data_IF_564063403377
#
_entry.id   IF_564063403377
#
_cell.length_a   1.000
_cell.length_b   1.000
_cell.length_c   1.000
_cell.angle_alpha   90.00
_cell.angle_beta   90.00
_cell.angle_gamma   90.00
#
_symmetry.space_group_name_H-M   'P 1'
#
loop_
_entity.id
_entity.type
_entity.pdbx_description
1 polymer ?
#
# COMPACT_ATOMS: atom_id res chain seq x y z
N UNK A 1 12.66 -6.22 -11.10
CA UNK A 1 12.95 -6.43 -9.80
C UNK A 1 14.63 -6.11 -9.08
N UNK A 2 15.07 -6.97 -9.40
CA UNK A 2 16.38 -6.81 -8.85
C UNK A 2 17.81 -5.74 -8.99
N UNK A 3 17.73 -5.33 -10.52
CA UNK A 3 18.31 -3.58 -10.53
C UNK A 3 17.22 -3.08 -9.48
N UNK A 4 16.08 -2.57 -9.55
CA UNK A 4 15.48 -1.68 -8.55
C UNK A 4 15.61 -1.14 -7.09
N UNK A 5 15.74 -2.86 -6.89
CA UNK A 5 15.93 -3.34 -4.95
C UNK A 5 17.58 -2.80 -5.16
N UNK A 6 18.45 -3.04 -6.38
CA UNK A 6 19.41 -2.49 -5.76
C UNK A 6 20.30 -1.49 -6.12
N UNK A 7 19.61 -0.25 -7.12
CA UNK A 7 19.19 0.54 -6.68
C UNK A 7 19.26 1.57 -5.76
N UNK A 8 18.38 0.72 -4.54
CA UNK A 8 17.77 1.30 -3.74
C UNK A 8 18.74 1.51 -2.03
N UNK A 9 20.10 0.51 -2.68
CA UNK A 9 21.05 0.45 -1.79
C UNK A 9 20.67 0.12 -0.12
N UNK A 10 21.06 1.20 0.53
CA UNK A 10 20.48 1.09 1.77
C UNK A 10 18.89 1.50 2.21
N UNK A 11 18.22 2.00 1.29
CA UNK A 11 16.69 2.40 1.22
C UNK A 11 15.97 1.02 0.78
N UNK A 12 15.99 -0.27 1.50
CA UNK A 12 14.98 -1.20 0.75
C UNK A 12 14.15 -1.26 1.73
N UNK A 13 12.86 -1.94 1.00
CA UNK A 13 11.71 -1.72 1.53
C UNK A 13 11.37 -2.51 2.95
N UNK A 14 10.60 -2.16 3.61
CA UNK A 14 10.54 -3.48 4.94
C UNK A 14 10.38 -5.02 4.39
N UNK A 15 8.81 -4.61 3.11
CA UNK A 15 8.18 -5.74 2.60
C UNK A 15 7.90 -5.31 0.82
N UNK A 16 8.47 -6.07 0.40
CA UNK A 16 7.95 -5.99 -1.44
C UNK A 16 6.27 -7.22 -1.18
N UNK A 17 5.13 -6.52 -1.70
CA UNK A 17 4.20 -6.99 -1.90
C UNK A 17 3.71 -6.85 -3.52
N UNK A 18 3.22 -7.94 -4.26
CA UNK A 18 3.35 -7.87 -5.41
C UNK A 18 2.29 -9.32 -5.79
N UNK A 19 1.49 -8.70 -7.11
CA UNK A 19 0.79 -9.85 -7.73
C UNK A 19 1.01 -11.32 -8.30
N UNK A 20 0.29 -11.99 -8.78
CA UNK A 20 0.63 -13.07 -9.34
C UNK A 20 1.37 -13.62 -10.16
N UNK A 21 1.73 -11.82 -11.06
CA UNK A 21 2.84 -11.66 -11.85
C UNK A 21 4.19 -12.08 -11.88
N UNK A 22 4.62 -11.60 -10.21
CA UNK A 22 5.76 -12.05 -9.41
C UNK A 22 6.05 -13.07 -8.69
N UNK A 23 4.92 -14.15 -8.50
CA UNK A 23 5.00 -15.01 -7.33
C UNK A 23 5.56 -16.48 -8.10
N UNK A 24 6.62 -16.05 -8.85
CA UNK A 24 7.42 -17.19 -10.17
C UNK A 24 8.89 -17.18 -8.82
N UNK A 25 9.62 -18.76 -9.20
CA UNK A 25 10.88 -19.11 -8.85
C UNK A 25 11.72 -17.77 -8.39
N UNK A 26 12.02 -17.53 -9.90
CA UNK A 26 13.09 -16.58 -10.02
C UNK A 26 13.40 -15.63 -9.19
N UNK A 27 11.72 -14.69 -9.14
CA UNK A 27 11.69 -13.95 -8.14
C UNK A 27 11.99 -13.49 -6.56
N UNK A 28 11.51 -15.24 -6.48
CA UNK A 28 11.58 -15.67 -4.69
C UNK A 28 12.66 -15.50 -4.48
N UNK A 29 13.58 -16.92 -4.90
CA UNK A 29 15.16 -17.13 -4.62
C UNK A 29 15.84 -15.74 -4.79
N UNK A 30 15.44 -15.01 -5.96
CA UNK A 30 16.38 -13.12 -5.70
C UNK A 30 15.85 -12.49 -4.97
N UNK A 31 14.72 -12.95 -4.26
CA UNK A 31 14.31 -11.80 -2.76
C UNK A 31 14.95 -12.98 -1.23
N UNK A 32 14.84 -13.81 -1.41
CA UNK A 32 15.74 -14.83 -0.76
C UNK A 32 17.36 -14.38 -0.62
N UNK A 33 17.88 -14.62 -1.73
CA UNK A 33 19.36 -14.22 -1.71
C UNK A 33 19.40 -12.75 -1.03
N UNK A 34 18.98 -11.77 -1.09
CA UNK A 34 18.90 -10.17 -0.98
C UNK A 34 18.51 -10.27 0.70
N UNK A 35 17.99 -11.16 1.65
CA UNK A 35 17.21 -11.59 2.77
C UNK A 35 16.12 -10.21 2.61
N UNK A 36 15.34 -10.27 1.66
CA UNK A 36 14.71 -8.78 1.95
C UNK A 36 13.10 -10.03 1.40
N UNK A 37 12.48 -9.27 2.89
CA UNK A 37 10.71 -10.01 2.57
C UNK A 37 10.15 -9.54 1.82
N UNK A 38 8.87 -10.69 1.24
CA UNK A 38 8.20 -10.68 0.40
C UNK A 38 6.49 -11.11 1.19
N UNK A 39 5.90 -10.33 0.59
CA UNK A 39 4.14 -11.14 0.49
C UNK A 39 3.77 -10.99 -1.24
N UNK A 40 3.86 -12.14 -1.94
CA UNK A 40 3.18 -12.38 -3.06
C UNK A 40 2.12 -12.97 -3.73
N UNK A 41 1.54 -12.87 -4.43
CA UNK A 41 0.27 -13.77 -4.62
C UNK A 41 0.83 -15.02 -5.41
N UNK A 42 0.10 -16.00 -5.16
CA UNK A 42 0.62 -17.29 -6.44
C UNK A 42 -0.57 -17.17 -8.01
N UNK A 43 -0.15 -17.62 -9.02
CA UNK A 43 -0.81 -18.00 -10.14
C UNK A 43 -1.09 -19.36 -9.96
N UNK A 44 -2.72 -19.23 -10.16
CA UNK A 44 -3.67 -20.29 -9.85
C UNK A 44 -3.14 -21.56 -10.62
N UNK A 45 -2.29 -22.28 -10.96
CA UNK A 45 -1.79 -23.40 -11.35
C UNK A 45 -2.72 -24.83 -10.89
N UNK A 46 -2.46 -25.95 -11.11
CA UNK A 46 -3.28 -27.00 -10.49
C UNK A 46 -2.72 -27.42 -9.98
N UNK A 47 -1.48 -27.31 -9.51
CA UNK A 47 -0.82 -27.72 -7.49
C UNK A 47 -1.39 -26.65 -7.16
N UNK A 48 -1.43 -25.47 -6.99
CA UNK A 48 -2.27 -24.46 -6.31
C UNK A 48 -3.40 -24.83 -5.62
N UNK A 49 -4.29 -25.09 -6.78
CA UNK A 49 -5.43 -25.74 -7.01
C UNK A 49 -5.66 -26.95 -6.18
N UNK A 50 -4.68 -27.82 -6.61
CA UNK A 50 -4.92 -29.47 -5.83
C UNK A 50 -4.02 -28.56 -4.03
N UNK A 51 -3.40 -27.71 -3.37
CA UNK A 51 -3.32 -27.80 -2.41
C UNK A 51 -4.33 -26.99 -1.83
N UNK A 52 -5.04 -25.81 -2.18
CA UNK A 52 -6.34 -25.68 -1.64
C UNK A 52 -7.46 -26.59 -1.26
N UNK A 53 -7.52 -26.97 -2.26
CA UNK A 53 -8.35 -28.38 -1.91
C UNK A 53 -8.46 -29.19 -0.98
N UNK A 54 -6.85 -29.43 -0.42
CA UNK A 54 -6.88 -30.12 0.83
C UNK A 54 -6.81 -29.73 2.15
N UNK A 55 -6.68 -27.91 1.66
CA UNK A 55 -7.37 -27.15 2.80
C UNK A 55 -8.86 -26.79 3.36
N UNK A 56 -9.77 -27.37 2.35
CA UNK A 56 -10.78 -27.40 2.60
C UNK A 56 -11.86 -27.71 3.66
N UNK A 57 -11.27 -29.12 4.48
CA UNK A 57 -11.56 -30.01 5.39
C UNK A 57 -10.92 -29.82 7.03
N UNK A 58 -9.90 -28.56 6.66
CA UNK A 58 -9.10 -28.25 8.22
C UNK A 58 -10.35 -27.14 8.78
N UNK A 59 -10.40 -27.13 9.76
CA UNK A 59 -10.97 -26.44 10.75
C UNK A 59 -9.96 -25.43 11.37
N UNK A 60 -8.73 -25.43 11.47
CA UNK A 60 -7.81 -24.29 12.21
C UNK A 60 -7.80 -23.01 11.30
N UNK A 61 -9.05 -22.46 10.55
CA UNK A 61 -8.59 -21.59 10.20
C UNK A 61 -8.71 -20.28 10.61
N UNK A 62 -8.08 -19.04 10.98
CA UNK A 62 -8.23 -17.64 11.57
C UNK A 62 -9.62 -17.50 11.65
N UNK A 63 -10.01 -16.91 12.52
CA UNK A 63 -11.21 -15.88 13.06
C UNK A 63 -11.26 -15.22 11.56
N UNK A 64 -12.63 -14.54 11.69
CA UNK A 64 -13.08 -14.00 10.08
C UNK A 64 -12.78 -12.84 10.50
N UNK A 65 -11.96 -11.76 9.41
CA UNK A 65 -11.51 -10.88 9.71
C UNK A 65 -12.65 -9.49 9.52
N UNK A 66 -12.39 -8.08 9.75
CA UNK A 66 -13.91 -7.07 9.74
C UNK A 66 -14.53 -7.56 7.76
N UNK A 67 -13.03 -7.69 7.27
CA UNK A 67 -14.12 -8.31 5.62
C UNK A 67 -14.21 -9.63 4.75
N UNK A 68 -14.62 -10.06 6.56
CA UNK A 68 -15.26 -11.54 5.90
C UNK A 68 -13.81 -12.74 5.49
N UNK A 69 -12.79 -12.40 5.29
CA UNK A 69 -12.00 -13.41 5.15
C UNK A 69 -11.38 -13.91 6.50
N UNK A 70 -11.31 -15.38 5.93
CA UNK A 70 -10.35 -16.53 6.95
C UNK A 70 -8.84 -16.79 6.62
N UNK A 71 -7.94 -16.75 7.42
CA UNK A 71 -6.53 -17.22 6.70
C UNK A 71 -5.98 -18.77 7.55
N UNK A 72 -5.79 -19.48 6.49
CA UNK A 72 -4.97 -20.58 6.71
C UNK A 72 -3.05 -20.56 6.77
N UNK A 73 -2.35 -21.01 7.23
CA UNK A 73 -0.77 -21.46 6.85
C UNK A 73 -1.01 -22.89 6.35
N UNK A 74 0.22 -23.02 5.60
CA UNK A 74 0.86 -23.94 5.22
C UNK A 74 2.64 -23.77 4.81
N UNK A 75 3.09 -24.90 4.58
CA UNK A 75 4.71 -25.33 3.78
C UNK A 75 4.35 -26.09 2.38
N UNK A 76 4.30 -25.62 1.33
CA UNK A 76 4.63 -25.97 -0.06
C UNK A 76 5.81 -25.95 -0.63
N UNK A 77 6.35 -26.98 -1.62
CA UNK A 77 7.21 -27.11 -2.60
C UNK A 77 6.28 -27.21 -3.77
N UNK A 78 6.14 -26.31 -4.38
CA UNK A 78 5.87 -26.45 -6.04
C UNK A 78 6.45 -26.87 -6.88
N UNK A 79 5.97 -27.65 -8.06
CA UNK A 79 7.02 -28.37 -8.68
C UNK A 79 8.08 -26.85 -9.51
N UNK A 80 9.40 -27.37 -9.92
CA UNK A 80 10.49 -25.87 -10.21
C UNK A 80 10.68 -25.42 -8.66
N UNK A 81 10.42 -25.78 -7.88
CA UNK A 81 10.90 -24.92 -6.87
C UNK A 81 12.12 -25.76 -6.11
N UNK A 82 12.90 -24.44 -6.47
CA UNK A 82 14.69 -24.83 -4.95
C UNK A 82 14.01 -25.95 -3.81
N UNK A 83 12.86 -25.00 -3.24
CA UNK A 83 12.62 -24.88 -1.67
C UNK A 83 11.24 -25.08 -1.48
N UNK A 84 10.90 -25.80 0.10
CA UNK A 84 9.94 -25.12 0.37
C UNK A 84 9.29 -24.27 1.21
N UNK A 85 8.26 -23.32 1.05
CA UNK A 85 8.30 -22.17 1.46
C UNK A 85 6.82 -21.71 1.94
N UNK A 86 6.74 -21.25 3.12
CA UNK A 86 5.28 -20.67 3.54
C UNK A 86 4.42 -20.32 2.56
N UNK A 87 3.31 -20.45 2.74
CA UNK A 87 2.01 -20.39 1.67
C UNK A 87 0.92 -19.77 3.03
N UNK A 88 0.20 -18.75 2.86
CA UNK A 88 -0.65 -18.24 3.25
C UNK A 88 -2.44 -18.40 2.52
N UNK A 89 -3.18 -19.19 2.77
CA UNK A 89 -4.74 -19.31 1.66
C UNK A 89 -5.35 -18.18 2.10
N UNK A 90 -5.88 -17.36 1.88
CA UNK A 90 -7.04 -16.41 2.18
C UNK A 90 -8.29 -17.02 1.51
N UNK A 91 -9.47 -17.57 2.25
CA UNK A 91 -10.78 -17.52 2.11
C UNK A 91 -11.96 -16.47 2.21
N UNK A 92 -12.47 -15.99 1.51
CA UNK A 92 -14.34 -15.34 1.64
C UNK A 92 -15.19 -15.75 1.24
N UNK A 93 -16.23 -16.07 1.89
CA UNK A 93 -17.76 -16.26 1.24
C UNK A 93 -17.87 -15.20 0.59
N UNK A 94 -18.52 -15.65 -0.73
CA UNK A 94 -19.17 -14.62 -1.89
C UNK A 94 -20.50 -14.78 -1.53
N UNK A 95 -21.12 -13.11 -1.06
CA UNK A 95 -22.59 -12.90 -1.52
C UNK A 95 -23.06 -13.43 -2.62
N UNK A 96 -24.55 -13.86 -2.44
CA UNK A 96 -25.05 -14.52 -3.69
C UNK A 96 -25.55 -13.98 -4.54
N UNK A 97 -25.79 -12.40 -4.70
CA UNK A 97 -25.86 -11.57 -5.80
C UNK A 97 -24.60 -11.52 -6.36
N UNK A 98 -23.34 -11.62 -6.34
CA UNK A 98 -22.00 -11.65 -6.82
C UNK A 98 -21.55 -12.76 -7.09
N UNK A 99 -22.02 -13.84 -6.81
CA UNK A 99 -21.92 -15.39 -7.61
C UNK A 99 -22.77 -14.96 -8.72
N UNK A 100 -24.14 -14.53 -8.64
CA UNK A 100 -24.89 -14.66 -10.08
C UNK A 100 -23.99 -13.88 -11.02
N UNK A 101 -23.37 -12.56 -10.96
CA UNK A 101 -22.97 -11.99 -11.59
C UNK A 101 -21.50 -12.07 -11.87
N UNK A 102 -20.63 -13.05 -11.49
CA UNK A 102 -19.72 -14.67 -11.69
C UNK A 102 -19.87 -15.38 -12.58
N UNK A 103 -20.94 -16.45 -12.99
CA UNK A 103 -21.96 -16.73 -13.97
C UNK A 103 -22.38 -16.19 -14.89
N UNK A 104 -22.01 -17.01 -15.93
CA UNK A 104 -22.48 -16.62 -17.27
C UNK A 104 -23.74 -17.18 -17.48
N UNK A 105 -25.02 -16.93 -18.59
CA UNK A 105 -26.40 -17.40 -18.29
C UNK A 105 -26.18 -19.36 -18.18
N UNK A 106 -24.90 -19.88 -18.80
CA UNK A 106 -25.19 -21.10 -18.83
C UNK A 106 -24.01 -21.78 -17.06
N UNK A 107 -24.27 -20.64 -16.32
CA UNK A 107 -23.75 -21.28 -14.85
C UNK A 107 -21.87 -21.40 -15.03
N UNK A 108 -21.25 -21.15 -16.14
CA UNK A 108 -19.82 -20.86 -16.26
C UNK A 108 -19.85 -19.70 -16.08
N UNK A 109 -18.20 -19.56 -15.17
CA UNK A 109 -17.78 -18.41 -15.08
C UNK A 109 -17.11 -17.72 -16.07
N UNK A 110 -17.49 -16.14 -15.80
CA UNK A 110 -17.16 -14.88 -16.45
C UNK A 110 -15.19 -14.77 -16.46
N UNK A 111 -14.85 -14.69 -17.27
CA UNK A 111 -13.40 -14.77 -17.77
C UNK A 111 -12.81 -13.96 -17.15
N UNK A 112 -13.38 -12.90 -16.28
CA UNK A 112 -12.83 -11.66 -15.63
C UNK A 112 -12.77 -12.10 -13.84
N UNK A 113 -13.42 -13.08 -13.60
CA UNK A 113 -13.66 -13.57 -12.07
C UNK A 113 -12.87 -14.96 -12.02
N UNK A 114 -12.42 -15.40 -13.54
CA UNK A 114 -11.72 -16.94 -13.76
C UNK A 114 -10.24 -16.54 -12.91
N UNK A 115 -9.47 -15.49 -13.86
CA UNK A 115 -8.04 -15.25 -13.37
C UNK A 115 -7.96 -14.75 -11.92
N UNK A 116 -8.59 -14.17 -11.30
CA UNK A 116 -8.33 -13.26 -9.76
C UNK A 116 -8.84 -14.27 -8.37
N UNK A 117 -9.70 -15.64 -8.93
CA UNK A 117 -9.76 -15.84 -7.72
C UNK A 117 -10.11 -17.77 -7.96
N UNK A 118 -9.59 -18.29 -6.96
CA UNK A 118 -10.18 -20.01 -7.37
C UNK A 118 -11.20 -20.02 -6.70
N UNK A 119 -12.69 -20.35 -7.13
CA UNK A 119 -13.93 -20.27 -7.61
C UNK A 119 -14.35 -21.74 -7.04
N UNK A 120 -14.87 -21.90 -5.82
CA UNK A 120 -15.75 -23.09 -5.29
C UNK A 120 -17.00 -23.04 -5.80
N UNK A 121 -17.61 -22.98 -6.63
CA UNK A 121 -18.75 -23.17 -7.32
C UNK A 121 -19.99 -23.76 -6.42
N UNK A 122 -19.51 -24.48 -5.81
CA UNK A 122 -20.35 -25.49 -5.31
C UNK A 122 -20.52 -25.23 -3.47
N UNK A 123 -19.78 -24.36 -3.56
CA UNK A 123 -19.18 -23.84 -1.67
C UNK A 123 -19.16 -22.14 -1.69
N UNK A 124 -19.39 -21.45 -2.46
CA UNK A 124 -19.00 -20.56 -2.39
C UNK A 124 -18.01 -19.09 -2.12
N UNK A 125 -16.95 -20.17 -2.37
CA UNK A 125 -15.69 -19.47 -1.19
C UNK A 125 -15.08 -18.71 -2.73
N UNK A 126 -14.15 -17.89 -2.39
CA UNK A 126 -13.14 -16.83 -3.00
C UNK A 126 -11.78 -17.30 -2.61
N UNK A 127 -11.06 -18.02 -3.22
CA UNK A 127 -10.05 -18.49 -2.36
C UNK A 127 -8.00 -17.10 -3.18
N UNK A 128 -7.00 -16.90 -2.52
CA UNK A 128 -6.49 -15.92 -2.70
C UNK A 128 -4.89 -16.98 -2.22
N UNK A 129 -4.02 -17.06 -2.89
CA UNK A 129 -3.23 -18.19 -2.26
C UNK A 129 -1.69 -16.92 -1.95
N UNK A 130 -1.10 -16.66 -1.40
CA UNK A 130 0.02 -16.12 -0.87
C UNK A 130 1.16 -16.61 -0.66
N UNK A 131 2.14 -16.44 -1.06
CA UNK A 131 3.51 -16.89 -0.71
C UNK A 131 4.34 -15.72 0.29
N UNK A 132 5.05 -16.27 1.30
CA UNK A 132 5.75 -14.92 2.31
C UNK A 132 6.75 -15.87 2.82
N UNK A 133 7.75 -14.80 2.96
CA UNK A 133 9.29 -15.31 4.14
C UNK A 133 8.92 -14.12 5.37
N UNK A 134 7.84 -13.55 5.45
CA UNK A 134 7.67 -12.50 6.36
C UNK A 134 7.32 -13.26 7.45
N UNK A 135 7.78 -12.36 8.77
CA UNK A 135 7.17 -13.37 10.02
C UNK A 135 5.86 -12.31 10.33
N UNK A 136 5.40 -12.58 9.76
CA UNK A 136 3.76 -11.70 10.34
C UNK A 136 2.28 -12.56 10.63
N UNK A 137 1.68 -12.22 11.84
CA UNK A 137 0.65 -12.93 12.06
C UNK A 137 -0.36 -12.64 11.02
N UNK A 138 -1.29 -14.38 10.56
CA UNK A 138 -2.04 -14.65 9.80
C UNK A 138 -2.89 -13.12 9.59
N UNK A 139 -4.10 -12.40 10.50
CA UNK A 139 -4.69 -11.49 10.37
C UNK A 139 -3.93 -10.15 9.73
N UNK A 140 -2.46 -10.32 10.26
CA UNK A 140 -1.61 -9.46 9.38
C UNK A 140 -1.53 -9.26 8.22
N UNK A 141 -1.06 -10.66 7.70
CA UNK A 141 -0.86 -10.74 6.17
C UNK A 141 -2.27 -10.59 5.56
N UNK A 142 -2.81 -11.02 5.48
CA UNK A 142 -4.20 -10.57 4.71
C UNK A 142 -4.53 -9.37 4.63
N UNK A 143 -4.36 -8.21 5.74
CA UNK A 143 -4.29 -6.87 5.29
C UNK A 143 -3.18 -6.25 4.91
N UNK A 144 -2.11 -6.50 4.90
CA UNK A 144 -0.96 -6.38 4.22
C UNK A 144 -1.22 -6.61 2.87
N UNK A 145 -1.52 -7.76 2.35
CA UNK A 145 -2.08 -7.77 1.17
C UNK A 145 -2.72 -7.01 0.13
N UNK A 146 -4.15 -6.79 1.32
CA UNK A 146 -5.04 -5.82 0.30
C UNK A 146 -4.63 -3.97 0.25
N UNK A 147 -3.60 -4.25 1.60
CA UNK A 147 -3.28 -2.68 1.49
C UNK A 147 -1.91 -2.48 0.56
N UNK A 148 -1.96 -3.43 -0.99
CA UNK A 148 -1.31 -3.85 -1.99
C UNK A 148 -1.85 -2.59 -3.10
N UNK A 149 -3.39 -2.66 -2.92
CA UNK A 149 -4.05 -2.06 -3.75
C UNK A 149 -4.10 -0.72 -3.70
N UNK A 150 -3.45 -0.09 -2.81
CA UNK A 150 -3.34 1.29 -2.97
C UNK A 150 -2.26 2.05 -3.47
N UNK A 151 -1.45 1.29 -4.16
CA UNK A 151 -0.47 1.74 -5.05
C UNK A 151 -0.89 1.81 -6.32
N UNK A 152 -2.19 1.12 -6.84
CA UNK A 152 -2.81 1.09 -8.14
C UNK A 152 -3.50 2.62 -8.30
N UNK A 153 -4.11 3.07 -6.98
CA UNK A 153 -4.64 4.10 -6.87
C UNK A 153 -3.39 5.13 -7.37
N UNK A 154 -2.42 5.35 -6.88
CA UNK A 154 -1.19 5.95 -7.29
C UNK A 154 -0.65 5.89 -8.50
N UNK A 155 -0.67 4.83 -8.98
CA UNK A 155 -0.55 4.77 -10.65
C UNK A 155 -1.37 5.58 -11.56
N UNK A 156 -2.29 5.37 -11.11
CA UNK A 156 -3.30 5.86 -12.01
C UNK A 156 -3.77 7.50 -11.64
N UNK A 157 -3.53 8.05 -10.52
CA UNK A 157 -3.04 9.47 -10.45
C UNK A 157 -2.02 10.01 -11.22
N UNK A 158 -1.00 8.82 -11.05
CA UNK A 158 0.67 9.43 -11.38
C UNK A 158 0.03 9.69 -13.50
N UNK A 159 -0.76 8.99 -13.70
CA UNK A 159 -0.87 8.53 -15.39
C UNK A 159 -1.94 9.87 -15.54
N UNK A 160 -3.08 9.70 -15.17
CA UNK A 160 -4.13 10.65 -15.50
C UNK A 160 -3.82 12.14 -14.77
N UNK A 161 -3.52 12.50 -13.62
CA UNK A 161 -3.18 13.89 -12.69
C UNK A 161 -2.27 14.38 -13.42
N UNK A 162 -0.84 13.29 -12.99
CA UNK A 162 0.65 14.25 -13.81
C UNK A 162 1.03 14.00 -15.16
N UNK A 163 0.65 13.16 -15.78
CA UNK A 163 0.73 13.22 -16.86
C UNK A 163 2.30 12.44 -17.45
N UNK A 164 2.62 11.37 -16.64
CA UNK A 164 3.25 10.28 -16.25
C UNK A 164 3.90 9.83 -17.67
N UNK A 165 2.71 9.99 -18.41
CA UNK A 165 2.74 8.79 -19.65
C UNK A 165 2.61 9.89 -21.41
N UNK A 166 2.58 10.88 -20.87
CA UNK A 166 2.22 11.95 -21.08
C UNK A 166 3.17 12.73 -22.33
N UNK A 167 4.57 12.64 -21.70
CA UNK A 167 6.08 12.79 -22.52
C UNK A 167 6.67 11.99 -23.20
N UNK A 168 6.61 11.87 -24.73
CA UNK A 168 7.44 10.60 -24.95
C UNK A 168 8.35 11.33 -25.95
N UNK A 169 9.67 10.98 -26.04
CA UNK A 169 10.52 11.00 -26.84
C UNK A 169 11.14 9.77 -27.29
N UNK A 170 12.01 9.95 -28.66
CA UNK A 170 13.06 8.73 -29.60
C UNK A 170 14.42 8.91 -28.84
N UNK A 171 14.65 9.84 -27.37
CA UNK A 171 15.46 9.76 -26.72
C UNK A 171 14.93 9.16 -24.94
N UNK A 172 15.58 8.26 -24.76
CA UNK A 172 15.26 7.43 -23.75
C UNK A 172 15.28 8.05 -22.73
N UNK A 173 16.47 8.89 -22.65
CA UNK A 173 17.27 9.60 -21.26
C UNK A 173 16.47 10.60 -20.70
N UNK A 174 15.64 11.42 -22.26
CA UNK A 174 14.48 12.73 -22.28
C UNK A 174 13.43 12.16 -20.99
N UNK A 175 12.81 11.07 -21.87
CA UNK A 175 11.88 10.74 -21.05
C UNK A 175 12.01 10.31 -20.10
N UNK A 176 13.41 9.38 -19.51
CA UNK A 176 13.39 8.76 -17.55
C UNK A 176 13.56 10.57 -17.18
N UNK A 177 14.06 11.62 -17.89
CA UNK A 177 14.46 12.43 -16.84
C UNK A 177 12.94 13.21 -16.62
N UNK A 178 12.07 13.54 -17.53
CA UNK A 178 10.60 13.87 -17.52
C UNK A 178 10.03 12.78 -16.72
N UNK A 179 10.07 11.62 -16.47
CA UNK A 179 9.37 10.84 -15.98
C UNK A 179 9.70 10.46 -14.11
N UNK A 180 10.60 10.75 -13.81
CA UNK A 180 11.14 11.13 -12.69
C UNK A 180 11.02 12.40 -12.34
N UNK A 181 11.09 13.47 -12.80
CA UNK A 181 10.74 14.61 -12.23
C UNK A 181 8.47 14.36 -11.82
N UNK A 182 8.10 14.32 -12.55
CA UNK A 182 6.71 13.67 -12.45
C UNK A 182 6.32 13.29 -11.50
N UNK A 183 7.46 11.77 -11.12
CA UNK A 183 7.09 10.89 -9.85
C UNK A 183 7.47 11.61 -8.59
N UNK A 184 8.84 12.81 -8.97
CA UNK A 184 8.89 13.35 -7.56
C UNK A 184 8.25 14.84 -7.26
N UNK A 185 7.59 15.31 -8.19
CA UNK A 185 6.37 15.73 -7.54
C UNK A 185 5.07 15.43 -7.50
N UNK A 186 4.84 14.38 -7.62
CA UNK A 186 3.60 13.12 -7.13
C UNK A 186 4.15 13.20 -5.87
N UNK A 187 5.57 12.78 -5.41
CA UNK A 187 5.34 12.61 -4.22
C UNK A 187 5.45 14.01 -3.31
N UNK A 188 5.85 14.68 -3.29
CA UNK A 188 5.87 16.07 -2.80
C UNK A 188 4.66 15.91 -2.55
N UNK A 189 3.44 16.14 -3.28
CA UNK A 189 2.17 16.58 -3.36
C UNK A 189 1.75 15.33 -2.71
N UNK A 190 2.06 14.39 -2.56
CA UNK A 190 1.47 12.94 -1.65
C UNK A 190 1.56 13.62 -0.34
N UNK A 191 2.86 14.19 0.19
CA UNK A 191 3.26 14.32 1.01
C UNK A 191 2.80 15.87 1.66
N UNK A 192 2.65 16.90 0.84
CA UNK A 192 2.17 17.87 1.37
C UNK A 192 0.47 17.57 1.65
N UNK A 193 -0.36 16.62 0.87
CA UNK A 193 -1.71 16.88 1.22
C UNK A 193 -1.72 16.13 2.53
N UNK A 194 -0.86 14.94 2.79
CA UNK A 194 -0.86 14.09 4.11
C UNK A 194 -0.84 14.66 5.12
N UNK A 195 -0.14 16.03 4.90
CA UNK A 195 0.09 16.90 5.85
C UNK A 195 -1.01 18.05 6.02
N UNK A 196 -1.50 18.16 5.20
CA UNK A 196 -3.01 19.12 5.31
C UNK A 196 -3.80 18.34 6.03
N UNK A 197 -4.50 16.95 5.59
CA UNK A 197 -5.46 16.38 5.78
C UNK A 197 -5.04 14.77 6.55
N UNK A 198 -3.91 14.89 7.23
CA UNK A 198 -3.80 13.43 7.96
C UNK A 198 -4.55 12.37 8.72
N UNK A 199 -6.18 12.67 8.52
CA UNK A 199 -7.33 11.86 8.68
C UNK A 199 -7.81 10.79 7.38
N UNK A 200 -7.46 11.17 5.94
CA UNK A 200 -7.77 10.54 5.03
C UNK A 200 -6.48 10.68 3.66
N UNK A 201 -6.62 10.11 2.60
CA UNK A 201 -5.90 10.50 1.29
C UNK A 201 -6.91 11.49 0.93
N UNK A 202 -5.85 13.22 0.41
CA UNK A 202 -6.95 13.72 -0.79
C UNK A 202 -6.42 13.10 -2.60
N UNK A 203 -7.12 12.82 -3.16
CA UNK A 203 -6.95 12.29 -4.18
C UNK A 203 -6.24 13.60 -5.45
N UNK A 204 -5.57 13.31 -5.77
CA UNK A 204 -5.04 14.61 -7.08
C UNK A 204 -5.92 15.20 -7.79
N UNK A 205 -7.25 14.55 -8.49
CA UNK A 205 -8.10 15.16 -8.86
C UNK A 205 -8.41 16.21 -8.19
N UNK A 206 -8.93 15.68 -7.41
CA UNK A 206 -9.87 16.94 -6.41
C UNK A 206 -8.77 18.27 -5.42
N UNK A 207 -8.07 17.41 -4.74
CA UNK A 207 -6.78 18.09 -4.03
C UNK A 207 -6.49 19.10 -4.82
N UNK A 208 -5.97 19.23 -6.43
CA UNK A 208 -5.11 20.21 -6.60
C UNK A 208 -6.14 21.64 -6.47
N UNK A 209 -7.27 21.82 -7.76
CA UNK A 209 -8.05 22.88 -7.81
C UNK A 209 -8.46 23.18 -6.44
N UNK A 210 -8.76 22.05 -5.09
CA UNK A 210 -9.05 23.01 -4.24
C UNK A 210 -7.80 23.68 -2.99
N UNK A 211 -6.39 23.12 -3.43
CA UNK A 211 -5.02 23.80 -2.86
C UNK A 211 -3.73 24.36 -3.32
N UNK A 212 -4.31 24.32 -4.57
CA UNK A 212 -3.60 25.24 -5.91
C UNK A 212 -4.11 26.36 -6.22
N UNK A 213 -5.60 26.67 -6.07
CA UNK A 213 -6.54 27.72 -6.09
C UNK A 213 -5.76 29.48 -5.44
N UNK A 214 -5.14 29.09 -4.86
CA UNK A 214 -4.32 30.31 -3.84
C UNK A 214 -2.87 31.20 -4.27
N UNK A 215 -3.09 32.50 -4.30
CA UNK A 215 -2.04 32.96 -5.22
C UNK A 215 -0.97 33.24 -3.98
N UNK A 216 0.01 33.23 -3.63
CA UNK A 216 1.14 33.36 -2.72
C UNK A 216 1.80 34.46 -3.08
N UNK A 217 2.62 35.00 -2.05
CA UNK A 217 2.98 36.52 -2.13
C UNK A 217 4.15 36.09 -0.79
N UNK A 218 5.35 36.11 -1.39
CA UNK A 218 6.98 35.85 0.06
C UNK A 218 7.15 37.40 0.14
N UNK A 219 6.94 37.85 1.43
CA UNK A 219 7.92 39.36 1.45
C UNK A 219 8.53 38.77 2.89
N UNK A 220 9.88 39.33 2.63
CA UNK A 220 11.06 39.35 3.32
C UNK A 220 11.06 40.75 4.55
N UNK A 221 11.45 40.77 5.87
CA UNK A 221 11.82 42.01 6.48
C UNK A 221 12.05 41.48 7.46
N UNK A 222 12.83 42.34 8.34
CA UNK A 222 13.56 41.94 9.40
C UNK A 222 14.20 40.68 10.05
N UNK A 223 14.90 39.92 8.69
CA UNK A 223 15.29 38.11 8.63
C UNK A 223 14.53 37.17 8.90
N UNK A 224 12.87 37.66 8.54
CA UNK A 224 11.60 37.16 8.79
C UNK A 224 11.23 37.07 7.40
N UNK A 225 11.14 35.83 6.51
CA UNK A 225 9.97 35.61 5.28
C UNK A 225 8.63 35.09 5.78
N UNK A 226 7.44 35.61 5.70
CA UNK A 226 6.48 35.56 5.43
C UNK A 226 5.52 35.30 4.64
N UNK A 227 5.37 34.42 4.09
CA UNK A 227 4.15 33.67 2.53
C UNK A 227 2.67 33.81 3.16
N UNK A 228 2.00 35.11 2.37
CA UNK A 228 0.92 35.44 2.40
C UNK A 228 0.33 34.64 1.24
N UNK A 229 -1.23 33.77 2.02
CA UNK A 229 -1.49 33.03 0.71
C UNK A 229 -2.91 33.53 0.50
N UNK A 230 -3.18 33.85 -0.62
CA UNK A 230 -4.89 34.32 -0.82
C UNK A 230 -5.23 33.11 -1.67
N UNK A 231 -7.02 32.74 -0.98
CA UNK A 231 -7.37 31.90 -1.65
C UNK A 231 -8.32 32.67 -2.28
N UNK A 232 -8.60 31.90 -3.80
CA UNK A 232 -9.70 32.43 -4.44
C UNK A 232 -10.88 30.97 -4.86
N UNK A 233 -10.50 30.43 -3.85
CA UNK A 233 -11.77 28.81 -3.97
C UNK A 233 -12.53 29.32 -3.45
N UNK A 234 -14.29 29.18 -3.45
CA UNK A 234 -15.17 29.14 -2.85
C UNK A 234 -14.95 28.63 -1.29
N UNK A 235 -14.47 27.48 -0.50
CA UNK A 235 -14.01 26.78 0.28
C UNK A 235 -12.97 27.40 1.09
N UNK A 236 -13.19 28.66 1.15
CA UNK A 236 -11.71 29.44 1.98
C UNK A 236 -11.67 28.90 3.53
N UNK A 237 -12.07 28.62 4.25
CA UNK A 237 -12.31 28.06 5.85
C UNK A 237 -11.79 26.32 5.84
N UNK A 238 -12.26 26.07 5.00
CA UNK A 238 -11.58 24.41 4.66
C UNK A 238 -10.02 24.65 4.12
N UNK A 239 -9.75 25.04 2.86
CA UNK A 239 -8.18 25.73 2.94
C UNK A 239 -7.29 25.86 3.98
N UNK A 240 -7.93 26.80 5.12
CA UNK A 240 -7.27 27.70 6.20
C UNK A 240 -7.15 26.36 6.98
N UNK A 241 -8.25 25.94 7.04
CA UNK A 241 -7.54 24.68 8.37
C UNK A 241 -6.91 23.55 7.51
N UNK A 242 -6.33 23.32 6.63
CA UNK A 242 -5.60 22.28 5.73
C UNK A 242 -4.33 22.85 5.70
N UNK A 243 -4.35 24.60 5.51
CA UNK A 243 -2.90 25.45 5.55
C UNK A 243 -2.13 25.24 7.45
N UNK A 244 -3.44 25.16 8.11
CA UNK A 244 -2.92 25.17 9.28
C UNK A 244 -2.02 24.15 9.78
N UNK A 245 -2.70 22.72 9.10
CA UNK A 245 -1.89 21.48 9.23
C UNK A 245 -0.64 21.75 8.94
N UNK A 246 -0.16 22.31 7.61
CA UNK A 246 0.52 21.88 7.05
C UNK A 246 2.01 22.58 7.55
N UNK A 247 1.19 24.36 7.88
CA UNK A 247 2.01 24.98 8.58
C UNK A 247 2.41 24.49 10.10
N UNK A 248 1.97 23.61 11.04
CA UNK A 248 1.95 23.10 12.10
C UNK A 248 3.28 21.80 11.61
N UNK A 249 3.55 21.00 10.97
CA UNK A 249 4.18 20.71 9.93
C UNK A 249 5.69 21.30 9.85
N UNK A 250 5.73 21.99 9.15
CA UNK A 250 6.92 22.97 8.38
C UNK A 250 7.26 23.43 10.07
N UNK A 251 6.77 24.08 10.87
CA UNK A 251 7.02 24.51 12.00
C UNK A 251 7.84 23.63 12.96
N UNK A 252 7.58 22.52 12.88
CA UNK A 252 7.54 21.17 14.02
C UNK A 252 9.55 21.06 13.38
N UNK A 253 9.14 21.29 11.70
CA UNK A 253 10.83 20.93 10.76
C UNK A 253 11.60 22.08 11.42
N UNK A 254 11.18 23.06 11.71
CA UNK A 254 11.99 24.00 11.87
C UNK A 254 12.15 23.89 13.06
N UNK A 255 11.55 24.04 14.31
CA UNK A 255 12.25 23.85 15.63
C UNK A 255 13.01 22.96 16.29
N UNK A 256 12.85 21.80 15.44
CA UNK A 256 13.66 20.63 15.29
C UNK A 256 15.24 20.86 14.64
N UNK A 257 15.28 21.76 13.75
CA UNK A 257 16.29 22.06 13.13
C UNK A 257 17.42 23.40 13.93
N UNK A 258 16.30 24.47 14.52
CA UNK A 258 16.71 25.10 15.57
C UNK A 258 17.68 24.40 16.28
N UNK A 259 17.16 23.06 17.20
CA UNK A 259 18.04 22.50 18.33
C UNK A 259 19.16 21.51 17.20
N UNK A 260 18.90 21.35 16.50
CA UNK A 260 20.10 20.00 15.63
C UNK A 260 20.59 20.85 14.23
N UNK A 261 21.93 21.02 14.34
CA UNK A 261 22.60 21.66 13.43
C UNK A 261 22.67 20.52 11.93
N UNK A 262 22.56 19.20 12.29
CA UNK A 262 22.94 18.00 11.34
C UNK A 262 21.79 17.61 11.38
N UNK A 263 20.01 18.07 11.31
CA UNK A 263 18.89 17.37 10.92
C UNK A 263 18.50 17.26 10.05
N UNK A 264 18.45 16.02 9.22
CA UNK A 264 17.72 15.30 8.23
C UNK A 264 15.86 15.78 8.32
N UNK A 265 15.99 16.87 7.81
CA UNK A 265 14.87 17.88 7.65
C UNK A 265 13.51 17.19 6.87
N UNK A 266 13.67 16.53 5.89
CA UNK A 266 13.05 15.39 5.08
C UNK A 266 12.41 14.10 5.97
N UNK A 267 13.76 13.33 7.01
CA UNK A 267 13.04 12.75 8.06
C UNK A 267 12.25 12.95 8.96
N UNK A 268 12.69 14.43 9.50
CA UNK A 268 11.64 14.91 10.49
C UNK A 268 10.10 15.19 9.71
N UNK A 269 10.33 15.62 8.60
CA UNK A 269 8.97 16.23 7.85
C UNK A 269 7.81 14.71 8.32
N UNK A 270 8.67 14.16 7.60
CA UNK A 270 8.19 12.56 7.01
C UNK A 270 7.32 11.55 8.41
N UNK A 271 8.56 11.34 9.34
CA UNK A 271 7.89 11.36 11.06
C UNK A 271 7.06 11.93 11.37
N UNK A 272 6.64 13.05 11.26
CA UNK A 272 5.90 13.62 11.72
C UNK A 272 4.62 13.72 11.09
N UNK A 273 4.47 13.66 10.26
CA UNK A 273 3.14 13.16 9.17
C UNK A 273 3.19 11.36 9.73
N UNK A 274 3.90 10.93 9.22
CA UNK A 274 3.78 9.69 9.52
C UNK A 274 3.02 9.62 11.14
N UNK A 275 3.60 9.68 12.27
CA UNK A 275 2.50 9.63 13.46
C UNK A 275 1.73 10.23 13.09
N UNK A 276 0.78 10.91 12.64
CA UNK A 276 -0.58 11.65 12.22
C UNK A 276 -1.32 10.32 11.92
N UNK A 277 -1.10 9.67 10.09
CA UNK A 277 -1.75 9.39 9.28
C UNK A 277 -1.50 7.78 10.05
N UNK A 278 -0.45 7.06 10.88
CA UNK A 278 -0.39 5.86 11.25
C UNK A 278 -1.90 5.77 12.69
N UNK A 279 -2.56 4.69 12.59
CA UNK A 279 -3.23 4.79 13.79
C UNK A 279 -2.07 4.14 14.91
N UNK A 280 -2.88 5.26 16.24
CA UNK A 280 -2.25 5.14 17.17
C UNK A 280 -2.78 3.34 17.87
N UNK A 281 -1.51 2.77 17.96
CA UNK A 281 -1.47 1.71 18.43
C UNK A 281 -2.01 1.57 20.28
N UNK A 282 -2.62 1.84 20.12
CA UNK A 282 -3.25 1.39 21.46
C UNK A 282 -2.54 0.57 22.28
N UNK A 283 -1.59 1.35 23.21
CA UNK A 283 -1.31 0.50 24.07
C UNK A 283 -1.97 -0.99 24.56
N UNK A 284 -1.54 -2.33 24.73
CA UNK A 284 -2.07 -3.73 24.19
C UNK A 284 -3.89 -2.92 25.64
N UNK A 285 -4.89 -3.96 25.25
CA UNK A 285 -6.20 -4.25 26.17
C UNK A 285 -5.19 -5.34 27.40
N UNK A 286 -5.11 -4.24 28.35
CA UNK A 286 -4.37 -4.73 29.47
C UNK A 286 -4.50 -6.12 29.31
N UNK A 287 -3.41 -6.77 29.74
CA UNK A 287 -3.46 -8.40 30.41
C UNK A 287 -3.91 -8.18 31.41
N UNK A 288 -5.24 -8.91 30.99
CA UNK A 288 -6.10 -9.54 31.96
C UNK A 288 -5.49 -10.72 33.01
N UNK A 289 -4.58 -10.14 34.03
CA UNK A 289 -3.77 -10.94 34.85
C UNK A 289 -5.34 -11.94 35.75
N UNK A 290 -4.48 -13.01 35.00
CA UNK A 290 -5.99 -14.13 35.84
C UNK A 290 -5.37 -14.19 37.07
N UNK A 291 -6.40 -14.84 38.04
CA UNK A 291 -6.60 -14.25 39.29
C UNK A 291 -5.53 -15.59 39.92
N UNK A 292 -4.66 -15.56 40.49
CA UNK A 292 -4.28 -16.22 41.26
C UNK A 292 -5.24 -17.34 42.28
N UNK A 293 -4.56 -18.41 41.52
CA UNK A 293 -5.84 -19.58 42.23
C UNK A 293 -4.93 -19.80 43.83
N UNK A 294 -5.95 -19.42 44.82
CA UNK A 294 -5.44 -19.93 46.38
C UNK A 294 -6.76 -20.52 46.28
#
# INVERSE_FOLDING_TARGET
>A
MEQLLGDLGDKTPALVRDDSGYGNEGVLVALEQRQQPYLLRLRQTANVQRLVQRQFERLDWSRTDSQGFQAIQDEVRLSGWSQARRVVILRRRLREGIAREAMDDHGQLRLDFADHHILDAARMWEYTVLVTNADYRLESIAQLYRDRCDCENGFDELKNQWGLSGFTTRDLNRSQTTARAGALIYNWWSWYCRAAHPGGRLEAITSRPLLLAAVGKAASHAGQTTLYLTSMHARTDTINQLLINVRAALRHVRSTAEQFKDVDRWGTLLKYVCQRIAPRMDDHPACLTLPATG
#
